data_IF_438970213721
#
_entry.id   IF_438970213721
#
_cell.length_a   1.000
_cell.length_b   1.000
_cell.length_c   1.000
_cell.angle_alpha   90.00
_cell.angle_beta   90.00
_cell.angle_gamma   90.00
#
_symmetry.space_group_name_H-M   'P 1'
#
loop_
_entity.id
_entity.type
_entity.pdbx_description
1 polymer ?
#
# COMPACT_ATOMS: atom_id res chain seq x y z
N UNK A 1 -7.57 14.06 19.41
CA UNK A 1 -6.87 15.30 19.53
C UNK A 1 -6.61 16.19 18.65
N UNK A 2 -7.07 17.85 18.67
CA UNK A 2 -6.55 18.37 17.72
C UNK A 2 -5.04 18.86 18.06
N UNK A 3 -4.42 19.14 16.87
CA UNK A 3 -3.03 20.00 16.45
C UNK A 3 -3.36 20.76 15.73
N UNK A 4 -2.33 21.79 16.01
CA UNK A 4 -2.23 22.99 15.05
C UNK A 4 -0.56 23.48 14.49
N UNK A 5 -0.60 23.43 13.00
CA UNK A 5 0.42 23.51 12.17
C UNK A 5 -0.05 24.89 11.40
N UNK A 6 0.80 25.46 11.65
CA UNK A 6 1.05 27.12 10.74
C UNK A 6 -0.40 27.73 10.74
N UNK A 7 -1.09 27.53 12.11
CA UNK A 7 -2.01 28.08 11.98
C UNK A 7 -3.48 27.08 11.35
N UNK A 8 -3.40 26.00 10.72
CA UNK A 8 -4.15 25.51 10.15
C UNK A 8 -4.59 23.94 11.13
N UNK A 9 -5.55 23.71 11.58
CA UNK A 9 -6.29 23.38 13.14
C UNK A 9 -6.62 21.41 12.38
N UNK A 10 -6.08 20.69 12.75
CA UNK A 10 -5.98 19.48 11.94
C UNK A 10 -6.58 18.31 13.09
N UNK A 11 -7.38 17.83 13.39
CA UNK A 11 -8.01 16.87 13.97
C UNK A 11 -7.87 15.33 14.08
N UNK A 12 -6.44 15.00 14.39
CA UNK A 12 -6.21 13.81 14.56
C UNK A 12 -7.38 12.58 15.50
N UNK A 13 -7.45 11.20 15.06
CA UNK A 13 -8.34 10.52 15.28
C UNK A 13 -7.73 9.24 15.29
N UNK A 14 -7.79 8.62 16.43
CA UNK A 14 -7.62 6.83 16.38
C UNK A 14 -8.29 5.88 15.30
N UNK A 15 -8.21 4.87 15.51
CA UNK A 15 -9.24 3.41 14.98
C UNK A 15 -10.35 3.41 15.70
N UNK A 16 -11.25 3.52 15.06
CA UNK A 16 -12.86 3.84 15.89
C UNK A 16 -12.59 2.35 16.06
N UNK A 17 -13.55 2.14 16.90
CA UNK A 17 -13.56 0.62 17.54
C UNK A 17 -14.96 0.82 18.77
N UNK A 18 -15.47 0.08 18.97
CA UNK A 18 -16.47 -0.03 20.53
C UNK A 18 -16.33 0.64 21.09
N UNK A 19 -15.47 0.79 22.15
CA UNK A 19 -14.78 1.49 23.18
C UNK A 19 -14.46 2.92 23.24
N UNK A 20 -14.34 3.15 21.65
CA UNK A 20 -14.10 4.81 21.78
C UNK A 20 -15.18 5.44 20.25
N UNK A 21 -15.67 4.85 19.61
CA UNK A 21 -16.78 5.27 18.85
C UNK A 21 -17.66 6.85 19.31
N UNK A 22 -18.32 6.64 20.26
CA UNK A 22 -18.97 7.36 21.16
C UNK A 22 -17.79 8.64 20.84
N UNK A 23 -16.88 8.51 21.69
CA UNK A 23 -16.20 10.09 22.12
C UNK A 23 -15.44 10.00 20.99
N UNK A 24 -15.51 9.52 19.88
CA UNK A 24 -14.73 10.00 18.53
C UNK A 24 -15.93 10.62 17.73
N UNK A 25 -16.68 10.22 17.41
CA UNK A 25 -17.90 10.57 16.85
C UNK A 25 -17.98 12.28 17.48
N UNK A 26 -18.57 12.26 18.44
CA UNK A 26 -18.75 13.77 19.15
C UNK A 26 -17.61 14.82 18.88
N UNK A 27 -16.06 14.21 18.78
CA UNK A 27 -15.25 14.70 18.77
C UNK A 27 -15.32 15.27 17.29
N UNK A 28 -15.67 14.23 16.10
CA UNK A 28 -15.98 14.74 14.86
C UNK A 28 -17.13 15.69 14.68
N UNK A 29 -18.01 15.67 15.14
CA UNK A 29 -19.38 16.66 15.22
C UNK A 29 -18.76 17.85 16.54
N UNK A 30 -18.21 17.79 16.58
CA UNK A 30 -18.17 19.62 17.66
C UNK A 30 -16.86 19.88 16.92
N UNK A 31 -15.54 19.31 16.75
CA UNK A 31 -14.57 19.94 16.11
C UNK A 31 -14.73 21.15 14.91
N UNK A 32 -14.00 22.11 15.54
CA UNK A 32 -13.98 23.03 14.30
C UNK A 32 -12.50 22.92 13.63
N UNK A 33 -11.95 21.79 13.29
CA UNK A 33 -10.92 21.67 12.62
C UNK A 33 -11.17 21.41 10.86
N UNK A 34 -10.52 21.91 10.15
CA UNK A 34 -10.89 21.64 8.78
C UNK A 34 -10.18 20.36 7.65
N UNK A 35 -9.21 19.97 8.48
CA UNK A 35 -8.55 18.59 8.10
C UNK A 35 -8.86 17.57 9.07
N UNK A 36 -9.11 16.52 8.53
CA UNK A 36 -8.67 15.14 9.52
C UNK A 36 -7.47 14.38 9.27
N UNK A 37 -6.76 13.55 10.07
CA UNK A 37 -5.92 12.37 9.70
C UNK A 37 -5.92 11.81 11.34
N UNK A 38 -6.05 10.11 10.52
CA UNK A 38 -6.63 9.31 11.19
C UNK A 38 -6.50 7.76 10.75
N UNK A 39 -6.77 7.11 11.09
CA UNK A 39 -6.66 5.23 10.76
C UNK A 39 -8.20 4.72 10.58
N UNK A 40 -8.99 5.01 9.64
CA UNK A 40 -9.89 4.96 8.91
C UNK A 40 -10.35 3.67 8.18
N UNK A 41 -11.56 3.16 9.16
CA UNK A 41 -11.74 2.18 8.23
C UNK A 41 -13.17 2.55 7.65
N UNK A 42 -13.05 3.14 6.34
CA UNK A 42 -14.44 3.90 5.06
C UNK A 42 -14.53 2.54 4.38
N UNK A 43 -16.59 2.69 4.13
CA UNK A 43 -16.93 1.69 3.25
C UNK A 43 -16.56 2.27 1.49
N UNK A 44 -16.73 1.88 0.70
CA UNK A 44 -16.73 2.44 -0.53
C UNK A 44 -14.90 3.01 -1.15
N UNK A 45 -14.23 2.67 -0.32
CA UNK A 45 -12.83 2.51 -0.64
C UNK A 45 -12.31 1.17 -1.21
N UNK A 46 -11.62 1.02 -1.86
CA UNK A 46 -10.55 -0.01 -2.08
C UNK A 46 -9.59 -0.29 -0.85
N UNK A 47 -9.32 -1.58 -0.50
CA UNK A 47 -8.79 -2.14 0.12
C UNK A 47 -7.39 -2.43 -1.15
N UNK A 48 -7.30 -3.04 -1.92
CA UNK A 48 -6.78 -3.02 -2.87
C UNK A 48 -6.90 -2.98 -4.14
N UNK A 49 -6.39 -2.53 -5.56
CA UNK A 49 -6.81 -2.63 -6.89
C UNK A 49 -7.99 -3.56 -7.18
N UNK A 50 -9.27 -3.13 -6.97
CA UNK A 50 -10.66 -3.96 -7.81
C UNK A 50 -10.86 -4.41 -6.67
N UNK A 51 -10.89 -4.57 -5.40
CA UNK A 51 -11.17 -4.91 -3.88
C UNK A 51 -12.13 -3.74 -3.33
N UNK A 52 -13.58 -3.14 -3.16
CA UNK A 52 -13.77 -2.28 -2.24
C UNK A 52 -13.88 -2.59 -1.12
N UNK A 53 -13.77 -1.87 -0.23
CA UNK A 53 -14.73 -2.50 1.45
C UNK A 53 -16.12 -2.23 1.38
N UNK A 54 -17.06 -2.60 1.84
CA UNK A 54 -18.59 -2.79 1.80
C UNK A 54 -19.21 -2.23 2.83
N UNK A 55 -18.13 -2.64 4.18
CA UNK A 55 -18.84 -3.00 5.51
C UNK A 55 -18.18 -1.42 6.55
N UNK A 56 -17.24 -0.63 5.77
CA UNK A 56 -16.55 0.46 6.89
C UNK A 56 -17.60 1.79 7.12
N UNK A 57 -16.79 2.54 8.18
CA UNK A 57 -17.85 3.46 7.94
C UNK A 57 -18.36 4.42 7.40
N UNK A 58 -19.99 5.13 7.40
CA UNK A 58 -19.98 5.61 6.26
C UNK A 58 -19.26 7.28 6.10
N UNK A 59 -18.83 7.35 4.60
CA UNK A 59 -17.80 8.08 4.52
C UNK A 59 -18.13 9.69 5.07
N UNK A 60 -20.03 9.80 4.86
CA UNK A 60 -20.72 11.07 5.11
C UNK A 60 -20.67 12.18 6.10
N UNK A 61 -20.17 11.02 7.55
CA UNK A 61 -19.78 12.03 8.54
C UNK A 61 -18.73 12.92 8.84
N UNK A 62 -17.83 12.85 7.74
CA UNK A 62 -16.35 13.59 6.91
C UNK A 62 -16.98 14.99 6.20
N UNK A 63 -17.70 14.86 5.49
CA UNK A 63 -18.47 15.63 4.47
C UNK A 63 -18.08 16.87 4.25
N UNK A 64 -18.39 17.60 5.93
CA UNK A 64 -17.80 19.14 6.46
C UNK A 64 -16.20 19.33 6.13
N UNK A 65 -15.25 18.33 6.74
CA UNK A 65 -14.22 18.48 6.62
C UNK A 65 -13.60 18.72 4.45
N UNK A 66 -12.63 20.14 5.20
CA UNK A 66 -12.17 20.04 3.52
C UNK A 66 -11.32 19.03 2.94
N UNK A 67 -10.52 18.23 3.99
CA UNK A 67 -9.74 16.86 3.60
C UNK A 67 -9.81 16.02 5.00
N UNK A 68 -9.39 14.64 4.48
CA UNK A 68 -9.41 13.98 5.50
C UNK A 68 -8.61 12.72 4.55
N UNK A 69 -7.12 12.81 5.51
CA UNK A 69 -5.90 11.83 5.34
C UNK A 69 -6.12 10.53 6.13
N UNK A 70 -6.08 9.06 5.44
CA UNK A 70 -6.20 8.03 6.25
C UNK A 70 -5.20 7.25 6.06
N UNK A 71 -4.76 6.36 7.05
CA UNK A 71 -4.06 4.94 6.90
C UNK A 71 -5.47 3.93 6.43
N UNK A 72 -4.71 2.87 7.21
CA UNK A 72 -5.50 1.82 7.15
C UNK A 72 -5.45 0.88 5.89
N UNK A 73 -6.37 1.24 4.54
CA UNK A 73 -5.71 0.59 3.26
C UNK A 73 -4.56 0.83 3.00
N UNK A 74 -4.09 -0.50 1.96
CA UNK A 74 -3.06 -0.46 1.82
C UNK A 74 -2.52 0.40 0.39
N UNK A 75 -3.36 0.35 -0.63
CA UNK A 75 -3.83 0.75 -2.03
C UNK A 75 -4.29 2.33 -1.58
N UNK A 76 -3.51 2.99 -2.46
CA UNK A 76 -3.59 4.60 -2.34
C UNK A 76 -5.13 4.43 -3.37
N UNK A 77 -5.72 5.59 -2.97
CA UNK A 77 -7.36 6.27 -3.57
C UNK A 77 -7.64 7.05 -2.51
N UNK A 78 -8.38 8.45 -3.54
CA UNK A 78 -9.18 8.92 -3.07
C UNK A 78 -10.39 8.92 -3.80
N UNK A 79 -11.62 9.91 -3.43
CA UNK A 79 -12.87 10.75 -3.47
C UNK A 79 -12.88 12.41 -3.97
N UNK A 80 -11.72 12.96 -4.23
CA UNK A 80 -11.42 14.34 -3.59
C UNK A 80 -11.70 14.90 -2.65
N UNK A 81 -12.71 14.63 -1.34
CA UNK A 81 -12.34 14.85 -0.15
C UNK A 81 -11.47 13.83 0.59
N UNK A 82 -11.97 12.47 0.80
CA UNK A 82 -11.28 11.36 1.16
C UNK A 82 -9.83 10.90 1.06
N UNK A 83 -8.83 11.01 1.39
CA UNK A 83 -7.52 10.42 0.98
C UNK A 83 -7.25 9.44 1.41
N UNK A 84 -7.15 8.06 1.21
CA UNK A 84 -6.22 6.86 1.58
C UNK A 84 -4.67 7.05 1.13
N UNK A 85 -4.00 7.37 2.01
CA UNK A 85 -2.26 7.56 1.40
C UNK A 85 -1.67 6.46 0.71
N UNK A 86 -2.24 5.25 1.13
CA UNK A 86 -1.44 4.24 0.99
C UNK A 86 -0.50 3.58 1.72
N UNK A 87 0.21 2.62 1.38
CA UNK A 87 1.55 1.61 2.16
C UNK A 87 2.65 2.53 1.71
N UNK A 88 3.69 2.50 2.48
CA UNK A 88 5.01 3.82 1.82
C UNK A 88 5.71 2.37 0.73
N UNK A 89 5.61 1.23 1.08
CA UNK A 89 6.22 -0.08 0.46
C UNK A 89 5.45 -1.52 0.74
N UNK A 90 5.89 -2.15 -0.62
CA UNK A 90 5.11 -3.87 -0.43
C UNK A 90 4.80 -4.16 0.79
N UNK A 91 3.83 -4.24 1.86
CA UNK A 91 4.01 -5.17 2.56
C UNK A 91 3.43 -6.84 2.54
N UNK A 92 3.15 -7.27 1.91
CA UNK A 92 1.90 -8.02 1.61
C UNK A 92 2.54 -8.53 0.17
N UNK A 93 1.78 -9.85 -0.75
CA UNK A 93 1.58 -10.29 -1.91
C UNK A 93 0.59 -9.39 -2.89
N UNK A 94 -0.63 -8.97 -1.71
CA UNK A 94 -1.58 -7.86 -2.38
C UNK A 94 -1.30 -6.86 -2.96
N UNK A 95 0.17 -6.03 -2.50
CA UNK A 95 0.55 -4.97 -2.91
C UNK A 95 1.47 -5.34 -4.01
N UNK A 96 1.73 -6.04 -4.82
CA UNK A 96 2.48 -6.49 -6.34
C UNK A 96 2.20 -5.37 -6.74
N UNK A 97 3.45 -4.83 -7.40
CA UNK A 97 2.87 -4.30 -8.57
C UNK A 97 1.80 -2.66 -8.29
N UNK A 98 1.70 -2.66 -6.72
CA UNK A 98 0.35 -1.14 -6.34
C UNK A 98 1.65 -0.32 -6.49
N UNK A 99 0.93 1.03 -6.17
CA UNK A 99 1.84 2.13 -6.82
C UNK A 99 2.00 2.53 -4.92
N UNK A 100 3.48 2.62 -4.55
CA UNK A 100 3.70 2.38 -2.78
C UNK A 100 4.59 4.11 -3.05
N UNK A 101 4.46 4.76 -2.04
CA UNK A 101 4.96 5.72 -1.55
C UNK A 101 4.54 6.38 -0.55
N UNK A 102 5.24 8.08 -0.28
CA UNK A 102 4.41 8.78 0.78
C UNK A 102 3.80 10.23 0.14
N UNK A 103 3.19 10.60 1.42
CA UNK A 103 2.76 12.29 1.17
C UNK A 103 3.39 13.48 1.69
N UNK A 104 3.36 14.19 0.75
CA UNK A 104 4.11 15.65 1.29
C UNK A 104 2.96 16.58 1.61
N UNK A 105 1.91 17.18 2.53
CA UNK A 105 1.26 17.76 2.75
C UNK A 105 1.88 18.86 2.85
N UNK A 106 1.59 20.49 2.18
CA UNK A 106 1.83 21.54 2.21
C UNK A 106 0.38 21.91 3.43
N UNK A 107 0.52 22.51 4.40
CA UNK A 107 -0.23 23.58 5.18
C UNK A 107 -0.51 24.58 4.80
N UNK A 108 -0.22 25.67 3.53
CA UNK A 108 -0.58 26.92 3.34
C UNK A 108 -1.41 26.51 1.82
N UNK A 109 -0.70 25.50 0.98
CA UNK A 109 -1.74 25.68 -0.78
C UNK A 109 -2.27 24.46 -0.18
N UNK A 110 -2.84 23.46 1.00
CA UNK A 110 -3.59 22.76 0.79
C UNK A 110 -3.00 21.60 0.17
N UNK A 111 -2.16 21.23 -0.61
CA UNK A 111 -1.65 20.76 -1.72
C UNK A 111 -0.94 19.00 -1.11
N UNK A 112 -1.38 18.06 -1.63
CA UNK A 112 -1.29 16.50 -1.08
C UNK A 112 -0.75 16.30 -2.25
N UNK A 113 1.30 15.94 -1.78
CA UNK A 113 2.12 15.54 -3.20
C UNK A 113 2.16 13.97 -3.05
N UNK A 114 2.41 13.11 -3.81
CA UNK A 114 2.68 11.83 -3.69
C UNK A 114 3.62 11.82 -4.57
N UNK A 115 4.38 10.97 -3.77
CA UNK A 115 5.95 10.65 -3.80
C UNK A 115 6.18 8.88 -3.79
N UNK A 116 6.54 8.98 -5.11
CA UNK A 116 6.43 6.82 -5.19
C UNK A 116 7.85 6.41 -4.66
N UNK A 117 7.78 5.42 -4.44
CA UNK A 117 8.61 4.67 -3.87
C UNK A 117 8.99 3.47 -4.88
N UNK A 118 10.29 3.85 -5.13
CA UNK A 118 10.90 3.07 -6.85
C UNK A 118 11.46 1.73 -6.26
N UNK A 119 12.03 1.18 -5.18
CA UNK A 119 11.76 0.01 -4.42
C UNK A 119 11.06 -0.77 -4.40
N UNK A 120 10.96 -1.84 -5.53
CA UNK A 120 9.92 -2.67 -4.74
C UNK A 120 10.70 -4.37 -4.07
N UNK A 121 9.87 -4.48 -2.96
CA UNK A 121 10.21 -5.87 -2.58
C UNK A 121 9.81 -6.92 -2.82
N UNK A 122 8.67 -7.35 -3.48
CA UNK A 122 7.99 -8.55 -4.01
C UNK A 122 8.58 -8.16 -5.57
N UNK A 123 8.43 -9.72 -6.65
CA UNK A 123 9.17 -10.36 -7.52
C UNK A 123 8.32 -11.15 -7.89
N UNK A 124 7.60 -11.56 -9.26
CA UNK A 124 7.24 -12.48 -10.07
C UNK A 124 8.29 -12.92 -11.04
N UNK A 125 8.59 -14.31 -10.95
CA UNK A 125 9.19 -14.85 -12.39
C UNK A 125 8.26 -15.96 -12.38
N UNK A 126 8.16 -15.71 -14.03
CA UNK A 126 7.70 -16.90 -14.77
C UNK A 126 8.39 -18.00 -15.55
N UNK A 127 8.96 -19.26 -15.07
CA UNK A 127 9.17 -19.96 -15.88
C UNK A 127 8.47 -20.85 -16.56
N UNK A 128 8.96 -20.74 -17.72
CA UNK A 128 8.70 -21.78 -18.86
C UNK A 128 10.22 -22.19 -19.53
N UNK A 129 10.48 -23.15 -19.72
CA UNK A 129 11.61 -23.35 -20.72
C UNK A 129 11.31 -24.23 -22.24
N UNK A 130 9.87 -23.86 -21.88
CA UNK A 130 9.64 -24.28 -24.27
C UNK A 130 9.60 -23.34 -24.82
N UNK A 131 9.70 -22.02 -24.90
CA UNK A 131 10.35 -21.23 -25.23
C UNK A 131 11.79 -21.19 -25.29
N UNK A 132 12.41 -19.62 -26.03
CA UNK A 132 13.63 -19.39 -26.40
C UNK A 132 14.44 -18.95 -24.68
N UNK A 133 14.00 -18.53 -23.67
CA UNK A 133 14.50 -18.00 -22.92
C UNK A 133 15.31 -18.74 -22.17
N UNK A 134 16.78 -18.18 -22.29
CA UNK A 134 18.34 -18.78 -21.92
C UNK A 134 18.28 -18.20 -20.21
N UNK A 135 17.59 -19.21 -19.34
CA UNK A 135 17.76 -18.84 -17.99
C UNK A 135 19.03 -18.69 -17.53
N UNK A 136 20.01 -19.42 -18.32
CA UNK A 136 21.29 -19.70 -17.76
C UNK A 136 22.35 -18.62 -18.13
N UNK A 137 21.62 -17.46 -18.62
CA UNK A 137 22.34 -16.09 -19.17
C UNK A 137 21.77 -14.34 -18.18
N UNK A 138 20.07 -15.23 -17.56
CA UNK A 138 19.72 -14.55 -16.76
C UNK A 138 20.62 -13.64 -15.41
N UNK A 139 20.27 -12.17 -15.37
CA UNK A 139 20.85 -11.91 -14.42
C UNK A 139 20.15 -11.75 -13.17
N UNK A 140 20.30 -12.87 -12.24
CA UNK A 140 19.67 -12.78 -10.75
C UNK A 140 19.93 -12.19 -9.70
N UNK A 141 21.38 -11.36 -10.20
CA UNK A 141 21.32 -10.25 -9.19
C UNK A 141 19.87 -9.25 -8.76
N UNK A 142 19.82 -8.61 -10.16
CA UNK A 142 18.53 -8.14 -9.24
C UNK A 142 17.23 -8.42 -8.29
N UNK A 143 17.66 -9.80 -8.12
CA UNK A 143 16.67 -10.28 -7.27
C UNK A 143 17.04 -10.31 -5.68
N UNK A 144 18.46 -9.57 -5.45
CA UNK A 144 19.22 -9.61 -4.08
C UNK A 144 18.13 -8.94 -3.45
N UNK A 145 18.33 -9.19 -1.97
CA UNK A 145 17.36 -8.39 -0.90
C UNK A 145 15.71 -8.55 -1.31
N UNK A 146 15.34 -9.15 -2.18
CA UNK A 146 14.23 -9.41 -2.64
C UNK A 146 13.25 -11.02 -2.17
N UNK A 147 11.83 -10.67 -1.92
CA UNK A 147 11.46 -11.86 -1.43
C UNK A 147 10.50 -12.01 -2.91
N UNK A 148 10.98 -13.55 -3.88
CA UNK A 148 10.48 -13.81 -4.90
C UNK A 148 9.63 -15.22 -5.09
N UNK A 149 8.61 -15.10 -5.99
CA UNK A 149 7.95 -16.04 -6.39
C UNK A 149 8.14 -16.42 -7.52
N UNK A 150 8.43 -17.75 -7.79
CA UNK A 150 9.06 -18.49 -8.95
C UNK A 150 7.70 -19.23 -9.34
N UNK A 151 7.21 -18.62 -10.34
CA UNK A 151 5.44 -19.16 -10.90
C UNK A 151 6.13 -20.01 -11.86
N UNK A 152 6.06 -21.72 -11.51
CA UNK A 152 6.54 -22.76 -12.83
C UNK A 152 5.10 -22.87 -13.99
N UNK A 153 5.60 -22.70 -15.03
CA UNK A 153 4.75 -22.75 -16.06
C UNK A 153 4.76 -23.74 -17.11
N UNK A 154 6.01 -24.00 -17.35
CA UNK A 154 6.49 -24.93 -18.08
C UNK A 154 8.09 -25.58 -17.90
N UNK A 155 7.84 -26.91 -17.36
CA UNK A 155 9.34 -27.70 -16.56
C UNK A 155 9.36 -29.13 -17.39
N UNK A 156 10.66 -28.71 -18.80
CA UNK A 156 10.52 -29.82 -19.52
C UNK A 156 12.32 -30.06 -19.56
N UNK A 157 13.02 -29.50 -19.22
CA UNK A 157 14.39 -29.84 -18.19
C UNK A 157 14.61 -29.61 -17.01
N UNK A 158 14.37 -31.05 -15.98
CA UNK A 158 14.68 -30.54 -14.68
C UNK A 158 16.05 -30.24 -14.37
N UNK A 159 17.35 -30.59 -15.39
CA UNK A 159 18.43 -30.05 -14.61
C UNK A 159 18.55 -28.48 -15.20
N UNK A 160 18.19 -27.51 -15.84
CA UNK A 160 18.18 -26.53 -16.30
C UNK A 160 17.54 -25.53 -15.37
N UNK A 161 16.31 -26.34 -14.79
CA UNK A 161 15.36 -25.73 -13.69
C UNK A 161 16.10 -25.60 -12.17
N UNK A 162 16.96 -27.03 -12.23
CA UNK A 162 17.66 -27.29 -11.01
C UNK A 162 18.76 -25.74 -11.05
N UNK A 163 19.54 -25.82 -11.65
CA UNK A 163 20.49 -24.60 -12.03
C UNK A 163 19.95 -23.64 -11.76
N UNK A 164 18.80 -22.80 -12.51
CA UNK A 164 18.24 -21.82 -12.22
C UNK A 164 17.37 -21.57 -10.86
N UNK A 165 17.05 -22.16 -10.08
CA UNK A 165 16.84 -22.21 -8.64
C UNK A 165 18.27 -22.43 -7.89
N UNK A 166 19.34 -22.81 -8.46
CA UNK A 166 20.67 -22.51 -7.60
C UNK A 166 21.00 -21.21 -8.02
N UNK A 167 21.32 -20.47 -8.73
CA UNK A 167 21.40 -19.62 -9.13
C UNK A 167 20.36 -18.64 -8.32
N UNK A 168 19.25 -18.70 -8.47
CA UNK A 168 18.59 -17.76 -7.78
C UNK A 168 18.97 -17.98 -6.03
N UNK A 169 18.94 -18.56 -5.25
CA UNK A 169 19.71 -19.15 -3.65
C UNK A 169 20.87 -18.17 -4.15
N UNK A 170 22.04 -18.10 -4.62
CA UNK A 170 23.13 -17.97 -5.01
C UNK A 170 22.81 -16.13 -4.97
N UNK A 171 21.70 -15.41 -5.17
CA UNK A 171 21.89 -13.74 -5.66
C UNK A 171 21.33 -13.18 -4.24
N UNK A 172 21.19 -13.46 -3.12
CA UNK A 172 21.27 -13.14 -1.82
C UNK A 172 19.42 -13.20 -1.72
N UNK A 173 18.73 -13.19 -2.10
CA UNK A 173 17.51 -12.85 -2.23
C UNK A 173 16.80 -13.13 -0.24
N UNK A 174 15.98 -12.11 -0.33
CA UNK A 174 15.05 -12.57 1.32
C UNK A 174 14.22 -13.48 1.24
N UNK A 175 14.10 -14.27 0.22
CA UNK A 175 13.19 -15.49 0.21
C UNK A 175 12.42 -15.95 -0.78
N UNK A 176 12.44 -17.30 -0.97
CA UNK A 176 12.19 -17.82 -2.39
C UNK A 176 10.74 -18.82 -2.22
N UNK A 177 9.42 -18.56 -2.94
CA UNK A 177 8.76 -19.66 -2.71
C UNK A 177 8.68 -20.16 -4.49
N UNK A 178 8.40 -21.07 -4.49
CA UNK A 178 8.13 -22.00 -5.97
C UNK A 178 6.77 -23.17 -6.05
#
# INVERSE_FOLDING_TARGET
TELMFDGLKILILPWINDGNRKKTYDLIENSDAQIIMGHLELAGFQMHPGYSNEHGIDAAIFNRFDMVMSGHYHHKSDNGTVYYLGAPYEITWTDYQDSRGFHVFDTETRELEFIRNKYRLFEKIYYDDSGNVDYKKLDTNHYKDKIVKLIVEEKNNLSNFEDFVERLYKSELTDLTI
#
